data_IF_886519205142
#
_entry.id   IF_886519205142
#
_cell.length_a   1.000
_cell.length_b   1.000
_cell.length_c   1.000
_cell.angle_alpha   90.00
_cell.angle_beta   90.00
_cell.angle_gamma   90.00
#
_symmetry.space_group_name_H-M   'P 1'
#
loop_
_entity.id
_entity.type
_entity.pdbx_description
1 polymer ?
#
# COMPACT_ATOMS: atom_id res chain seq x y z
N UNK A 1 -2.72 3.91 -12.44
CA UNK A 1 -2.82 3.38 -13.63
C UNK A 1 -2.07 4.01 -14.98
N UNK A 2 -1.31 3.20 -16.48
CA UNK A 2 -0.51 3.27 -17.12
C UNK A 2 -0.84 2.60 -18.17
N UNK A 3 0.41 2.26 -19.22
CA UNK A 3 0.99 3.43 -19.95
C UNK A 3 0.43 4.76 -20.35
N UNK A 4 1.43 5.85 -20.55
CA UNK A 4 0.83 6.85 -20.57
C UNK A 4 1.28 7.47 -22.27
N UNK A 5 0.58 7.19 -23.13
CA UNK A 5 1.30 7.70 -24.31
C UNK A 5 1.40 8.93 -24.47
N UNK A 6 1.79 9.95 -25.49
CA UNK A 6 2.76 9.17 -26.45
C UNK A 6 4.34 8.74 -25.39
N UNK A 7 4.19 9.33 -24.39
CA UNK A 7 5.77 9.09 -23.58
C UNK A 7 6.25 7.89 -23.34
N UNK A 8 7.66 7.18 -23.04
CA UNK A 8 8.35 6.27 -22.53
C UNK A 8 8.02 6.22 -21.44
N UNK A 9 7.17 4.67 -21.03
CA UNK A 9 6.91 4.44 -20.14
C UNK A 9 7.03 2.86 -19.52
N UNK A 10 7.66 2.73 -18.13
CA UNK A 10 8.32 1.52 -17.86
C UNK A 10 8.36 1.38 -16.33
N UNK A 11 7.12 0.08 -16.23
CA UNK A 11 6.66 -0.10 -15.12
C UNK A 11 7.78 -0.38 -14.11
N UNK A 12 8.37 0.09 -12.74
CA UNK A 12 9.52 -0.88 -12.25
C UNK A 12 8.92 -1.51 -10.57
N UNK A 13 7.92 -0.90 -10.37
CA UNK A 13 7.36 -1.22 -9.04
C UNK A 13 6.16 -1.87 -9.12
N UNK A 14 5.66 -3.10 -8.77
CA UNK A 14 4.68 -4.04 -8.30
C UNK A 14 4.56 -3.56 -6.36
N UNK A 15 3.04 -2.61 -6.32
CA UNK A 15 2.76 -2.84 -4.44
C UNK A 15 1.49 -4.00 -4.18
N UNK A 16 2.02 -4.04 -3.19
CA UNK A 16 0.84 -5.04 -1.98
C UNK A 16 0.62 -4.57 -0.53
N UNK A 17 -0.79 -4.76 -0.69
CA UNK A 17 -1.46 -3.98 0.41
C UNK A 17 -1.63 -4.96 1.19
N UNK A 18 -1.61 -4.50 2.60
CA UNK A 18 -2.01 -5.83 3.62
C UNK A 18 -2.47 -5.03 5.14
N UNK A 19 -3.18 -5.35 5.50
CA UNK A 19 -3.25 -4.81 7.15
C UNK A 19 -2.26 -5.05 8.00
N UNK A 20 -1.86 -3.48 8.54
CA UNK A 20 -0.71 -3.40 9.77
C UNK A 20 -1.13 -2.67 10.60
N UNK A 21 -0.88 -2.87 11.98
CA UNK A 21 -1.10 -2.16 12.74
C UNK A 21 0.41 -1.70 13.75
N UNK A 22 0.03 -0.90 14.65
CA UNK A 22 1.31 -0.46 15.95
C UNK A 22 1.15 -1.81 16.95
N UNK A 23 2.56 -2.11 17.53
CA UNK A 23 2.96 -2.74 18.31
C UNK A 23 1.72 -3.25 19.75
N UNK A 24 1.13 -1.81 20.09
CA UNK A 24 -0.04 -1.85 21.33
C UNK A 24 -1.22 -2.24 20.56
N UNK A 25 -1.69 -2.45 19.47
CA UNK A 25 -2.61 -3.66 18.97
C UNK A 25 -2.89 -4.89 19.47
N UNK A 26 -3.49 -5.34 19.92
CA UNK A 26 -3.48 -6.74 20.09
C UNK A 26 -4.24 -7.11 18.84
N UNK A 27 -3.52 -8.12 18.01
CA UNK A 27 -3.49 -8.79 16.41
C UNK A 27 -4.83 -9.58 16.66
N UNK A 28 -5.87 -9.60 15.50
CA UNK A 28 -6.78 -10.09 15.91
C UNK A 28 -6.70 -11.45 15.69
N UNK A 29 -7.22 -12.40 16.01
CA UNK A 29 -6.86 -14.37 15.16
C UNK A 29 -7.45 -14.58 14.05
N UNK A 30 -8.82 -13.96 13.41
CA UNK A 30 -9.01 -14.40 12.34
C UNK A 30 -9.45 -13.23 11.78
N UNK A 31 -9.52 -12.73 9.99
CA UNK A 31 -9.61 -11.52 9.16
C UNK A 31 -10.75 -11.11 9.56
N UNK A 32 -12.54 -11.85 10.38
CA UNK A 32 -13.66 -11.54 10.63
C UNK A 32 -13.12 -10.39 11.92
N UNK A 33 -12.57 -11.12 12.83
CA UNK A 33 -12.69 -10.08 14.26
C UNK A 33 -11.80 -8.57 13.86
N UNK A 34 -11.23 -8.41 12.76
CA UNK A 34 -11.24 -7.06 12.67
C UNK A 34 -12.54 -6.15 12.28
N UNK A 35 -13.44 -6.84 11.91
CA UNK A 35 -14.82 -6.30 11.50
C UNK A 35 -15.66 -5.61 13.11
N UNK A 36 -14.93 -5.46 14.44
CA UNK A 36 -14.73 -5.33 15.38
C UNK A 36 -13.82 -4.25 16.02
N UNK A 37 -12.87 -4.17 14.97
CA UNK A 37 -11.53 -3.24 15.73
C UNK A 37 -12.02 -2.43 14.79
N UNK A 38 -10.96 -1.01 15.35
CA UNK A 38 -10.99 0.24 14.33
C UNK A 38 -10.32 0.41 13.53
N UNK A 39 -11.04 0.23 12.19
CA UNK A 39 -10.30 0.47 10.43
C UNK A 39 -10.14 1.88 10.23
N UNK A 40 -8.79 2.12 9.64
CA UNK A 40 -8.49 3.50 9.68
C UNK A 40 -8.62 3.40 7.90
N UNK A 41 -9.41 4.13 7.54
CA UNK A 41 -9.59 4.23 5.82
C UNK A 41 -8.98 5.00 5.21
N UNK A 42 -8.61 4.94 3.67
CA UNK A 42 -7.92 6.02 2.94
C UNK A 42 -8.90 6.03 1.27
N UNK A 43 -8.88 7.45 1.43
CA UNK A 43 -9.87 7.37 -0.58
C UNK A 43 -10.02 6.27 -1.40
N UNK A 44 -8.61 5.68 -1.67
CA UNK A 44 -8.68 4.56 -2.45
C UNK A 44 -7.66 3.66 -1.73
N UNK A 45 -8.31 3.02 -0.69
CA UNK A 45 -8.05 1.72 0.24
C UNK A 45 -8.65 0.31 -0.78
N UNK A 46 -7.89 -0.73 -0.60
CA UNK A 46 -8.72 -1.90 -1.05
C UNK A 46 -9.18 -2.35 -0.02
N UNK A 47 -10.24 -2.08 1.14
CA UNK A 47 -10.34 -3.27 2.33
C UNK A 47 -11.18 -3.94 1.87
N UNK A 48 -12.14 -3.75 0.90
CA UNK A 48 -13.27 -4.79 0.28
C UNK A 48 -12.56 -5.92 -0.53
N UNK A 49 -11.53 -5.74 -0.97
CA UNK A 49 -10.61 -6.37 -1.75
C UNK A 49 -10.36 -7.24 -0.90
N UNK A 50 -9.74 -6.50 0.37
CA UNK A 50 -8.67 -7.65 1.11
C UNK A 50 -9.69 -8.59 1.86
N UNK A 51 -10.83 -8.10 2.23
CA UNK A 51 -11.85 -8.77 2.88
C UNK A 51 -12.09 -10.01 2.59
N UNK A 52 -12.97 -9.86 0.69
CA UNK A 52 -12.99 -10.94 -0.15
C UNK A 52 -11.94 -11.81 -0.16
N UNK A 53 -10.97 -11.40 -0.56
CA UNK A 53 -9.83 -12.37 -0.74
C UNK A 53 -9.26 -13.25 0.77
N UNK A 54 -10.02 -12.39 1.95
CA UNK A 54 -9.57 -13.00 3.52
C UNK A 54 -11.04 -14.32 3.47
N UNK A 55 -12.20 -14.17 2.52
CA UNK A 55 -13.20 -14.86 3.03
C UNK A 55 -13.91 -14.67 3.91
N UNK A 56 -14.40 -12.94 3.86
CA UNK A 56 -15.32 -12.23 4.70
C UNK A 56 -15.78 -11.36 3.83
N UNK A 57 -16.23 -11.98 2.77
CA UNK A 57 -16.70 -10.63 1.56
C UNK A 57 -17.98 -9.77 2.46
N UNK A 58 -18.14 -8.38 2.70
CA UNK A 58 -18.38 -7.44 3.12
C UNK A 58 -19.81 -7.30 2.20
N UNK A 59 -21.13 -7.49 3.13
CA UNK A 59 -22.31 -7.63 3.00
C UNK A 59 -22.84 -6.30 2.91
N UNK A 60 -21.84 -4.65 3.46
CA UNK A 60 -21.87 -3.28 3.56
C UNK A 60 -21.21 -2.67 3.59
N UNK A 61 -20.54 -1.69 2.73
CA UNK A 61 -19.79 -0.48 2.99
C UNK A 61 -19.00 -0.55 4.45
N UNK A 62 -17.60 -0.51 4.47
CA UNK A 62 -17.02 -0.31 6.40
C UNK A 62 -17.36 1.17 6.40
N UNK A 63 -18.38 1.38 7.87
CA UNK A 63 -18.99 2.55 8.03
C UNK A 63 -18.15 2.46 9.81
N UNK A 64 -17.78 3.87 9.48
CA UNK A 64 -16.98 4.32 10.80
C UNK A 64 -15.27 4.21 10.72
N UNK A 65 -14.67 4.52 12.01
CA UNK A 65 -13.16 4.73 11.97
C UNK A 65 -12.25 6.06 10.91
N UNK A 66 -11.47 6.89 11.55
CA UNK A 66 -10.55 8.17 10.37
C UNK A 66 -10.67 7.62 9.43
N UNK A 67 -10.97 8.58 7.82
CA UNK A 67 -10.73 8.59 6.63
C UNK A 67 -9.35 9.51 6.83
N UNK A 68 -8.60 9.45 5.72
CA UNK A 68 -7.69 9.68 5.47
C UNK A 68 -7.38 10.29 3.84
N UNK A 69 -7.25 11.29 3.62
CA UNK A 69 -6.66 11.54 2.29
C UNK A 69 -5.60 11.40 1.34
N UNK A 70 -4.10 11.18 2.75
CA UNK A 70 -3.41 10.91 2.58
C UNK A 70 -2.46 9.55 3.65
N UNK A 71 -2.16 8.52 2.61
CA UNK A 71 -1.32 6.69 3.34
C UNK A 71 -0.58 7.69 4.31
N UNK A 72 -0.02 8.70 4.63
CA UNK A 72 1.22 8.90 5.54
C UNK A 72 0.48 9.02 7.11
N UNK A 73 -0.90 9.93 6.91
CA UNK A 73 -1.54 10.12 7.57
C UNK A 73 -2.37 8.78 8.54
N UNK A 74 -2.86 8.05 7.58
CA UNK A 74 -3.25 6.10 8.29
C UNK A 74 -2.09 5.23 8.71
N UNK A 75 -1.23 5.40 7.66
CA UNK A 75 -0.17 5.07 8.81
C UNK A 75 0.89 5.33 10.05
N UNK A 76 0.83 7.17 10.20
CA UNK A 76 1.00 7.23 11.15
C UNK A 76 0.02 7.14 12.44
N UNK A 77 -1.16 6.95 12.19
CA UNK A 77 -2.51 6.90 13.04
C UNK A 77 -2.04 5.16 13.43
N UNK A 78 -2.05 4.52 12.14
CA UNK A 78 -1.83 2.90 13.19
C UNK A 78 -0.57 2.52 13.94
N UNK A 79 0.76 3.27 13.43
CA UNK A 79 1.78 3.20 13.94
C UNK A 79 1.59 3.87 15.93
N UNK A 80 0.63 4.27 15.93
CA UNK A 80 0.39 4.88 17.32
C UNK A 80 -0.49 4.20 18.14
N UNK A 81 -1.15 3.07 17.17
CA UNK A 81 -2.07 1.97 17.61
C UNK A 81 -3.48 2.57 18.22
N UNK A 82 -3.79 3.29 16.76
CA UNK A 82 -5.15 4.26 16.28
C UNK A 82 -6.15 3.39 15.93
N UNK A 83 -5.62 2.65 15.52
CA UNK A 83 -6.62 1.03 14.55
C UNK A 83 -5.52 0.79 13.70
N UNK A 84 -6.44 0.11 12.97
CA UNK A 84 -5.61 -0.82 12.05
C UNK A 84 -5.67 -0.25 10.44
N UNK A 85 -5.07 -0.07 9.86
CA UNK A 85 -4.76 0.42 8.39
C UNK A 85 -4.87 -0.85 7.34
N UNK A 86 -5.21 -0.43 6.00
CA UNK A 86 -4.57 -1.56 4.85
C UNK A 86 -3.14 -0.79 4.36
N UNK A 87 -1.94 -0.73 4.32
CA UNK A 87 -0.93 -0.25 4.12
C UNK A 87 -0.22 -0.69 3.05
N UNK A 88 0.24 -0.40 2.23
CA UNK A 88 1.16 -0.33 0.93
C UNK A 88 2.61 -0.89 1.04
N UNK A 89 3.01 -1.59 0.75
CA UNK A 89 4.54 -2.46 1.14
C UNK A 89 5.08 -1.57 0.92
N UNK A 90 5.14 -0.62 -0.49
CA UNK A 90 6.16 0.25 -0.92
C UNK A 90 7.02 1.96 0.02
N UNK A 91 6.12 1.78 0.89
CA UNK A 91 6.07 3.05 1.95
C UNK A 91 6.42 2.45 3.15
N UNK A 92 6.08 1.34 3.44
CA UNK A 92 6.27 0.81 4.59
C UNK A 92 7.49 -0.12 5.44
N UNK A 93 8.44 -0.31 4.11
CA UNK A 93 9.39 -0.99 4.54
C UNK A 93 10.19 -1.05 5.87
N UNK A 94 10.36 0.45 6.37
CA UNK A 94 11.64 0.71 7.55
C UNK A 94 10.68 0.53 8.56
N UNK A 95 8.76 0.47 8.71
CA UNK A 95 8.23 0.75 9.71
C UNK A 95 8.18 -0.94 10.47
N UNK A 96 8.00 -1.82 9.20
CA UNK A 96 8.07 -3.83 9.69
C UNK A 96 9.43 -4.01 10.13
N UNK A 97 10.70 -3.24 9.69
CA UNK A 97 11.93 -3.84 9.97
C UNK A 97 12.03 -2.90 11.55
N UNK A 98 11.71 -1.70 11.78
CA UNK A 98 11.78 -1.54 13.14
C UNK A 98 10.93 -1.94 14.16
N UNK A 99 9.36 -2.32 13.57
CA UNK A 99 8.76 -2.84 14.61
C UNK A 99 7.63 -1.43 15.23
N UNK A 100 7.50 -0.58 14.23
CA UNK A 100 6.52 0.52 14.41
C UNK A 100 5.71 0.20 13.82
N UNK A 101 5.38 -0.91 12.86
CA UNK A 101 4.45 -1.16 12.67
C UNK A 101 4.51 -2.76 12.52
N UNK A 102 3.32 -3.36 12.92
CA UNK A 102 3.18 -5.23 12.04
C UNK A 102 2.53 -5.58 11.42
N UNK A 103 2.92 -6.77 10.49
CA UNK A 103 1.50 -7.20 9.29
C UNK A 103 0.74 -8.21 10.51
N UNK A 104 -0.32 -7.87 10.03
CA UNK A 104 -1.29 -8.54 10.88
C UNK A 104 -1.93 -10.19 10.03
N UNK A 105 -1.74 -10.42 8.94
CA UNK A 105 -2.24 -11.36 8.22
C UNK A 105 -1.32 -11.36 7.27
N UNK A 106 -1.18 -13.11 6.49
CA UNK A 106 -0.49 -13.00 5.53
C UNK A 106 -1.09 -12.70 4.16
N UNK A 107 -2.53 -12.41 4.09
CA UNK A 107 -3.36 -11.90 2.76
C UNK A 107 -2.51 -10.80 2.22
N UNK A 108 -2.63 -10.57 1.18
CA UNK A 108 -2.52 -8.91 0.67
C UNK A 108 -3.24 -8.92 -0.65
N UNK A 109 -3.87 -7.87 -1.05
CA UNK A 109 -4.28 -7.30 -2.30
C UNK A 109 -3.05 -6.69 -3.14
N UNK A 110 -2.30 -7.47 -3.98
CA UNK A 110 -1.93 -6.89 -5.36
C UNK A 110 -2.74 -6.53 -6.42
N UNK A 111 -2.45 -5.42 -6.41
CA UNK A 111 -3.00 -4.36 -7.70
C UNK A 111 -2.07 -4.43 -8.52
N UNK A 112 -2.89 -4.24 -9.91
CA UNK A 112 -2.19 -4.59 -11.02
C UNK A 112 -1.81 -2.43 -11.17
N UNK A 113 -1.63 -2.43 -10.22
CA UNK A 113 -1.31 -0.70 -9.94
C UNK A 113 0.13 -0.65 -9.86
N UNK A 114 0.82 -0.02 -10.90
CA UNK A 114 2.05 0.02 -11.09
C UNK A 114 3.08 1.48 -10.71
N UNK A 115 3.98 1.63 -10.12
CA UNK A 115 4.97 2.87 -10.38
C UNK A 115 5.33 2.54 -11.71
N UNK A 116 5.37 4.57 -12.44
CA UNK A 116 5.40 3.96 -13.84
C UNK A 116 7.02 4.94 -13.75
N UNK A 117 8.14 4.84 -14.45
CA UNK A 117 8.78 5.71 -15.17
C UNK A 117 8.96 6.54 -16.34
N UNK A 118 8.31 7.73 -16.22
CA UNK A 118 7.87 8.56 -17.24
C UNK A 118 8.68 9.64 -17.68
N UNK A 119 9.03 9.37 -19.16
CA UNK A 119 9.90 10.33 -19.92
C UNK A 119 9.54 10.73 -21.58
N UNK A 120 9.49 12.11 -21.80
CA UNK A 120 9.43 12.16 -22.89
C UNK A 120 10.15 11.61 -23.90
N UNK A 121 9.88 11.18 -25.22
CA UNK A 121 10.13 10.27 -25.96
C UNK A 121 11.59 11.08 -26.74
N UNK A 122 11.73 12.05 -26.54
CA UNK A 122 12.86 12.73 -27.23
C UNK A 122 13.78 13.06 -26.49
N UNK A 123 13.82 12.44 -25.14
CA UNK A 123 14.98 12.39 -24.24
C UNK A 123 14.82 11.32 -23.43
N UNK A 124 14.81 10.33 -24.01
CA UNK A 124 14.19 8.91 -23.29
C UNK A 124 15.59 8.45 -22.75
N UNK A 125 16.29 8.62 -24.27
CA UNK A 125 17.57 7.84 -24.72
C UNK A 125 19.31 8.88 -23.90
N UNK A 126 18.72 9.98 -23.25
CA UNK A 126 19.84 10.83 -23.35
C UNK A 126 20.60 10.24 -22.36
N UNK A 127 21.56 10.13 -22.07
CA UNK A 127 22.73 9.56 -20.84
C UNK A 127 22.13 10.05 -19.55
N UNK A 128 21.49 11.00 -19.61
CA UNK A 128 20.97 11.46 -17.97
C UNK A 128 20.59 10.81 -17.61
N UNK A 129 18.82 10.58 -18.42
CA UNK A 129 17.47 10.02 -18.16
C UNK A 129 17.71 8.32 -18.32
N UNK A 130 19.04 7.93 -19.16
CA UNK A 130 19.33 6.29 -19.15
C UNK A 130 19.76 6.22 -17.57
N UNK A 131 20.94 7.08 -17.45
CA UNK A 131 21.41 7.00 -15.93
C UNK A 131 20.36 6.40 -14.99
N UNK A 132 19.70 7.71 -14.69
CA UNK A 132 18.72 7.70 -13.84
C UNK A 132 17.51 6.59 -13.53
N UNK A 133 17.02 6.28 -14.84
CA UNK A 133 16.55 5.20 -14.87
C UNK A 133 16.79 3.96 -14.63
N UNK A 134 18.24 3.81 -15.28
CA UNK A 134 18.51 2.77 -14.28
C UNK A 134 19.64 2.42 -12.89
N UNK A 135 19.40 3.45 -12.23
CA UNK A 135 19.82 4.01 -11.22
C UNK A 135 18.49 3.43 -10.06
N UNK A 136 17.01 3.78 -10.74
CA UNK A 136 16.41 3.61 -9.86
C UNK A 136 15.86 2.14 -9.91
N UNK A 137 15.96 1.63 -10.92
CA UNK A 137 15.78 0.02 -11.25
C UNK A 137 16.69 -0.64 -9.97
N UNK A 138 18.14 -0.27 -9.83
CA UNK A 138 18.78 -0.79 -8.97
C UNK A 138 18.67 -0.89 -7.57
N UNK A 139 18.21 0.27 -7.24
CA UNK A 139 17.36 0.93 -5.35
C UNK A 139 16.01 0.06 -5.44
N UNK A 140 15.44 -1.11 -6.00
CA UNK A 140 14.19 -1.48 -6.37
C UNK A 140 14.57 -3.17 -6.34
N UNK A 141 15.91 -3.57 -6.13
CA UNK A 141 16.42 -4.70 -5.90
C UNK A 141 16.22 -5.27 -4.56
#
# INVERSE_FOLDING_TARGET
RGPYPPHVCEAFLEDEWFPVAGPKIKPPREPRDMLRMRLIREDHDYWDDWFMLAGVPLDRPLVGGPNFNDATYSIQAAARGEGIALARRSIIGEDLERGTLKRLFKIAVRTNERYWFVSPREIADAPKVRAFREWIKSELR
#
